data_IF_270353421387
#
_entry.id   IF_270353421387
#
_cell.length_a   1.000
_cell.length_b   1.000
_cell.length_c   1.000
_cell.angle_alpha   90.00
_cell.angle_beta   90.00
_cell.angle_gamma   90.00
#
_symmetry.space_group_name_H-M   'P 1'
#
loop_
_entity.id
_entity.type
_entity.pdbx_description
1 polymer ?
#
# COMPACT_ATOMS: atom_id res chain seq x y z
N UNK A 1 6.94 18.72 39.62
CA UNK A 1 5.63 17.50 38.85
C UNK A 1 5.02 18.65 37.68
N UNK A 2 5.54 18.25 37.09
CA UNK A 2 5.55 18.31 35.39
C UNK A 2 4.13 17.72 34.74
N UNK A 3 3.34 18.09 34.17
CA UNK A 3 2.09 16.65 33.71
C UNK A 3 2.68 17.28 32.12
N UNK A 4 2.72 15.66 31.83
CA UNK A 4 3.45 15.62 30.50
C UNK A 4 1.62 15.82 29.74
N UNK A 5 1.71 15.95 28.64
CA UNK A 5 0.10 16.05 28.11
C UNK A 5 -0.21 14.85 27.37
N UNK A 6 -1.14 14.26 27.93
CA UNK A 6 -1.95 12.87 27.33
C UNK A 6 -1.61 13.16 25.62
N UNK A 7 -1.18 12.38 25.23
CA UNK A 7 -1.89 12.16 23.88
C UNK A 7 -2.76 11.58 23.35
N UNK A 8 -4.18 12.07 22.64
CA UNK A 8 -4.93 11.51 22.63
C UNK A 8 -5.04 10.34 22.15
N UNK A 9 -5.88 9.05 22.49
CA UNK A 9 -5.45 8.21 21.94
C UNK A 9 -6.53 7.72 20.87
N UNK A 10 -6.99 8.74 20.10
CA UNK A 10 -7.41 9.15 18.85
C UNK A 10 -6.03 9.07 17.71
N UNK A 11 -4.88 9.39 18.35
CA UNK A 11 -3.50 9.73 17.03
C UNK A 11 -2.99 8.21 16.81
N UNK A 12 -3.10 7.28 18.02
CA UNK A 12 -3.07 6.06 17.36
C UNK A 12 -4.16 5.32 16.15
N UNK A 13 -4.31 5.49 15.14
CA UNK A 13 -4.86 5.39 14.03
C UNK A 13 -5.26 4.33 14.18
N UNK A 14 -6.42 3.06 13.36
CA UNK A 14 -6.25 2.07 13.21
C UNK A 14 -5.24 1.06 12.92
N UNK A 15 -3.98 1.72 11.97
CA UNK A 15 -3.08 1.30 11.65
C UNK A 15 -1.85 0.99 12.48
N UNK A 16 -1.86 1.51 13.93
CA UNK A 16 -1.11 1.38 15.07
C UNK A 16 -1.69 0.43 15.70
N UNK A 17 -2.86 -0.28 15.95
CA UNK A 17 -3.51 -1.01 16.47
C UNK A 17 -3.35 -2.54 15.22
N UNK A 18 -3.58 -2.17 14.23
CA UNK A 18 -3.05 -3.44 13.54
C UNK A 18 -1.69 -3.93 13.39
N UNK A 19 -0.64 -2.96 12.89
CA UNK A 19 0.47 -3.70 13.84
C UNK A 19 1.12 -4.33 14.88
N UNK A 20 -0.03 -3.93 15.78
CA UNK A 20 -0.08 -4.55 17.10
C UNK A 20 -0.57 -5.94 17.35
N UNK A 21 -1.79 -5.84 16.42
CA UNK A 21 -2.93 -7.15 16.11
C UNK A 21 -1.78 -8.14 15.43
N UNK A 22 -1.23 -7.82 14.11
CA UNK A 22 -0.78 -8.68 13.28
C UNK A 22 0.77 -9.38 14.43
N UNK A 23 1.00 -8.46 14.94
CA UNK A 23 2.34 -9.20 16.24
C UNK A 23 2.01 -9.73 17.05
N UNK A 24 0.33 -10.09 17.65
CA UNK A 24 -0.08 -10.30 18.80
C UNK A 24 -0.51 -11.67 18.15
N UNK A 25 -0.94 -12.08 16.59
CA UNK A 25 -1.70 -13.57 16.06
C UNK A 25 -0.68 -13.60 15.84
N UNK A 26 1.24 -13.08 15.39
CA UNK A 26 2.40 -14.02 14.99
C UNK A 26 2.87 -14.38 16.76
N UNK A 27 2.14 -13.75 17.44
CA UNK A 27 2.44 -14.34 18.99
C UNK A 27 1.87 -15.09 19.61
N UNK A 28 0.44 -15.87 19.61
CA UNK A 28 -0.07 -16.45 19.73
C UNK A 28 -0.42 -18.28 18.90
N UNK A 29 0.20 -17.49 17.45
CA UNK A 29 0.54 -18.74 16.93
C UNK A 29 1.89 -19.37 17.21
N UNK A 30 2.44 -19.50 18.36
CA UNK A 30 3.36 -20.26 19.18
C UNK A 30 4.05 -21.68 18.77
N UNK A 31 3.72 -21.65 17.46
CA UNK A 31 4.58 -22.50 16.88
C UNK A 31 6.37 -22.08 15.74
N UNK A 32 7.22 -22.52 16.58
CA UNK A 32 8.08 -22.42 15.90
C UNK A 32 8.22 -23.13 14.36
N UNK A 33 7.63 -22.52 13.37
CA UNK A 33 7.99 -22.61 12.08
C UNK A 33 9.32 -21.83 11.85
N UNK A 34 10.40 -22.76 11.64
CA UNK A 34 11.58 -22.36 11.34
C UNK A 34 11.12 -22.49 9.76
N UNK A 35 11.34 -21.48 9.20
CA UNK A 35 10.78 -21.16 7.59
C UNK A 35 12.41 -21.48 6.98
N UNK A 36 13.15 -22.45 6.87
CA UNK A 36 14.39 -22.93 5.72
C UNK A 36 13.79 -22.63 4.68
N UNK A 37 14.10 -21.56 4.05
CA UNK A 37 14.18 -20.98 2.94
C UNK A 37 14.78 -22.00 2.13
N UNK A 38 14.32 -22.68 1.06
CA UNK A 38 14.72 -23.41 -0.07
C UNK A 38 15.33 -22.35 -0.93
N UNK A 39 16.63 -22.53 -1.29
CA UNK A 39 17.60 -21.80 -2.39
C UNK A 39 17.07 -21.42 -3.73
N UNK A 40 15.67 -22.07 -4.02
CA UNK A 40 14.82 -21.84 -5.09
C UNK A 40 13.48 -21.01 -5.13
N UNK A 41 12.86 -21.04 -4.29
CA UNK A 41 11.37 -20.47 -3.86
C UNK A 41 11.48 -19.28 -4.37
N UNK A 42 11.11 -18.88 -5.34
CA UNK A 42 10.14 -17.71 -6.12
C UNK A 42 10.23 -16.99 -4.73
N UNK A 43 10.99 -15.73 -4.33
CA UNK A 43 10.33 -14.63 -3.90
C UNK A 43 9.69 -14.46 -3.77
N UNK A 44 8.88 -14.54 -2.56
CA UNK A 44 7.66 -14.40 -2.22
C UNK A 44 7.58 -13.46 -1.96
N UNK A 45 6.43 -12.26 -2.36
CA UNK A 45 7.09 -10.86 -2.37
C UNK A 45 6.08 -10.73 -1.04
N UNK A 46 5.78 -9.48 -0.24
CA UNK A 46 5.59 -9.40 0.76
C UNK A 46 4.20 -8.86 0.56
N UNK A 47 3.23 -8.73 1.27
CA UNK A 47 1.75 -8.23 1.28
C UNK A 47 1.81 -6.37 0.53
N UNK A 48 1.38 -6.33 -0.49
CA UNK A 48 1.36 -4.95 -1.51
C UNK A 48 1.98 -4.85 -2.69
N UNK A 49 2.88 -5.71 -3.48
CA UNK A 49 3.78 -6.05 -4.11
C UNK A 49 2.92 -6.38 -5.56
N UNK A 50 2.95 -5.71 -6.25
CA UNK A 50 2.67 -6.29 -7.84
C UNK A 50 3.50 -7.71 -8.16
N UNK A 51 2.58 -8.71 -8.57
CA UNK A 51 2.94 -9.32 -9.85
C UNK A 51 2.58 -9.30 -10.75
N UNK A 52 3.23 -9.05 -12.01
CA UNK A 52 3.31 -9.31 -13.15
C UNK A 52 2.95 -10.71 -13.47
N UNK A 53 1.62 -11.39 -14.00
CA UNK A 53 2.14 -12.57 -14.72
C UNK A 53 2.96 -12.87 -15.75
N UNK A 54 3.91 -14.09 -15.62
CA UNK A 54 4.69 -14.38 -16.68
C UNK A 54 4.15 -14.44 -18.45
N UNK A 55 4.72 -13.72 -19.31
CA UNK A 55 4.36 -13.93 -20.49
C UNK A 55 3.49 -15.26 -21.11
N UNK A 56 2.07 -15.40 -21.54
CA UNK A 56 1.69 -16.59 -21.75
C UNK A 56 0.90 -17.40 -20.47
N UNK A 57 1.29 -16.96 -19.11
CA UNK A 57 0.50 -17.27 -17.93
C UNK A 57 -1.09 -17.17 -18.29
N UNK A 58 -1.73 -18.30 -18.30
CA UNK A 58 -3.44 -18.07 -17.89
C UNK A 58 -3.53 -17.65 -16.28
N UNK A 59 -4.08 -16.35 -16.19
CA UNK A 59 -4.50 -16.14 -14.98
C UNK A 59 -4.80 -17.30 -14.01
N UNK A 60 -4.74 -17.45 -12.84
CA UNK A 60 -5.37 -18.85 -11.91
C UNK A 60 -6.86 -18.56 -12.01
N UNK A 61 -7.96 -19.28 -12.48
CA UNK A 61 -9.13 -18.94 -12.42
C UNK A 61 -9.44 -18.46 -10.66
N UNK A 62 -10.05 -17.03 -10.84
CA UNK A 62 -10.21 -16.74 -9.20
C UNK A 62 -11.37 -17.71 -8.52
N UNK A 63 -11.36 -18.11 -7.36
CA UNK A 63 -12.33 -19.27 -6.32
C UNK A 63 -13.54 -18.11 -6.76
N UNK A 64 -14.19 -18.39 -7.55
CA UNK A 64 -15.61 -17.67 -7.55
C UNK A 64 -16.72 -17.99 -6.68
N UNK A 65 -16.12 -19.32 -5.90
CA UNK A 65 -16.98 -19.95 -4.72
C UNK A 65 -17.23 -18.73 -3.40
N UNK A 66 -17.57 -17.70 -4.11
CA UNK A 66 -17.84 -16.65 -3.13
C UNK A 66 -19.13 -16.13 -2.96
N UNK A 67 -20.62 -15.73 -1.44
CA UNK A 67 -21.19 -15.75 -1.27
C UNK A 67 -21.66 -14.67 -2.34
N UNK A 68 -20.95 -13.70 -2.08
CA UNK A 68 -21.50 -12.35 -2.82
C UNK A 68 -20.94 -12.21 -4.22
N UNK A 69 -21.61 -11.77 -5.34
CA UNK A 69 -20.94 -11.24 -6.59
C UNK A 69 -21.28 -10.36 -7.26
N UNK A 70 -21.04 -9.18 -7.61
CA UNK A 70 -21.97 -8.38 -8.27
C UNK A 70 -20.87 -7.12 -9.11
N UNK A 71 -21.54 -6.24 -9.69
CA UNK A 71 -21.13 -5.08 -10.26
C UNK A 71 -21.35 -3.94 -9.42
N UNK A 72 -20.58 -2.89 -9.42
CA UNK A 72 -20.82 -1.83 -8.64
C UNK A 72 -19.91 -0.64 -9.25
N UNK A 73 -20.78 0.12 -9.95
CA UNK A 73 -20.13 1.14 -10.73
C UNK A 73 -18.98 0.69 -11.51
N UNK A 74 -17.85 0.85 -11.30
CA UNK A 74 -16.39 0.55 -11.95
C UNK A 74 -15.88 -0.69 -10.97
N UNK A 75 -16.41 -1.52 -10.03
CA UNK A 75 -15.85 -2.66 -9.89
C UNK A 75 -17.16 -4.07 -9.45
N UNK A 76 -16.29 -4.87 -9.82
CA UNK A 76 -16.76 -6.25 -9.19
C UNK A 76 -16.57 -7.07 -8.65
N UNK A 77 -16.98 -7.04 -7.82
CA UNK A 77 -16.42 -7.65 -5.96
C UNK A 77 -17.29 -9.19 -6.19
N UNK A 78 -16.29 -10.11 -5.70
CA UNK A 78 -16.11 -11.17 -4.90
C UNK A 78 -15.63 -11.46 -3.62
N UNK A 79 -16.24 -12.43 -2.87
CA UNK A 79 -15.89 -12.39 -1.83
C UNK A 79 -16.45 -14.14 -0.96
N UNK A 80 -15.26 -14.40 -0.75
CA UNK A 80 -14.87 -16.21 -0.33
C UNK A 80 -16.29 -16.31 0.47
N UNK A 81 -16.62 -17.42 0.57
CA UNK A 81 -17.90 -18.21 1.18
C UNK A 81 -17.94 -18.04 2.62
N UNK A 82 -18.87 -17.66 3.15
CA UNK A 82 -18.43 -17.84 4.88
C UNK A 82 -17.70 -16.28 5.76
N UNK A 83 -16.77 -15.65 4.62
CA UNK A 83 -15.83 -14.53 5.53
C UNK A 83 -17.15 -13.39 5.49
N UNK A 84 -18.46 -12.97 5.37
CA UNK A 84 -19.31 -11.89 5.67
C UNK A 84 -20.38 -12.14 5.46
N UNK A 85 -21.18 -12.20 6.28
CA UNK A 85 -23.24 -12.03 6.13
C UNK A 85 -23.37 -10.97 5.08
N UNK A 86 -24.51 -10.81 5.05
CA UNK A 86 -24.98 -10.08 3.89
C UNK A 86 -25.22 -8.45 4.16
N UNK A 87 -25.24 -8.59 5.34
CA UNK A 87 -25.06 -6.32 5.50
C UNK A 87 -24.03 -6.39 5.44
N UNK A 88 -22.41 -7.14 5.95
CA UNK A 88 -21.65 -6.73 5.99
C UNK A 88 -20.79 -6.49 4.14
N UNK A 89 -21.36 -8.01 3.50
CA UNK A 89 -21.15 -7.80 1.83
C UNK A 89 -21.82 -6.21 1.51
N UNK A 90 -22.87 -5.94 1.93
CA UNK A 90 -23.73 -4.55 1.28
C UNK A 90 -22.45 -3.32 1.71
N UNK A 91 -22.17 -3.01 2.93
CA UNK A 91 -21.60 -2.30 3.80
C UNK A 91 -19.95 -2.22 2.81
N UNK A 92 -19.24 -2.85 2.79
CA UNK A 92 -17.78 -3.79 1.94
C UNK A 92 -17.93 -2.77 0.31
N UNK A 93 -19.30 -3.12 -0.13
CA UNK A 93 -19.38 -2.53 -1.94
C UNK A 93 -19.23 -1.48 -1.36
N UNK A 94 -19.87 -0.66 -0.86
CA UNK A 94 -20.31 1.05 -0.71
C UNK A 94 -18.71 1.26 -0.21
N UNK A 95 -18.19 0.48 0.93
CA UNK A 95 -16.87 1.57 0.89
C UNK A 95 -15.51 1.37 0.54
N UNK A 96 -15.83 -0.13 -0.77
CA UNK A 96 -14.45 -0.02 -1.49
C UNK A 96 -15.47 0.83 -3.10
N UNK A 97 -16.38 0.97 -3.03
CA UNK A 97 -16.77 2.54 -4.19
C UNK A 97 -16.29 3.57 -3.84
N UNK A 98 -16.42 4.38 -2.97
CA UNK A 98 -16.23 4.92 -1.79
C UNK A 98 -14.31 5.31 -2.15
N UNK A 99 -14.19 4.36 -1.49
CA UNK A 99 -12.22 4.06 -1.71
C UNK A 99 -11.81 4.23 -2.98
N UNK A 100 -12.52 3.80 -4.33
CA UNK A 100 -12.09 4.19 -5.37
C UNK A 100 -11.88 5.13 -6.11
N UNK A 101 -13.39 5.99 -5.82
CA UNK A 101 -13.77 7.32 -6.02
C UNK A 101 -12.93 8.08 -5.43
N UNK A 102 -12.39 8.16 -3.88
CA UNK A 102 -11.13 8.94 -3.40
C UNK A 102 -10.22 8.86 -4.03
N UNK A 103 -9.34 7.57 -4.26
CA UNK A 103 -8.18 7.13 -5.01
C UNK A 103 -8.22 7.77 -6.20
N UNK A 104 -8.94 7.81 -6.89
CA UNK A 104 -9.24 8.67 -8.68
C UNK A 104 -9.08 10.25 -8.07
N UNK A 105 -10.08 10.79 -7.56
CA UNK A 105 -10.05 12.12 -6.71
C UNK A 105 -8.54 12.35 -6.64
N UNK A 106 -7.89 11.63 -5.14
CA UNK A 106 -6.75 12.17 -5.17
C UNK A 106 -5.43 12.15 -5.75
N UNK A 107 -5.05 10.42 -6.87
CA UNK A 107 -4.77 10.72 -7.74
C UNK A 107 -4.63 11.52 -9.04
N UNK A 108 -5.79 11.71 -9.52
CA UNK A 108 -6.05 12.61 -10.72
C UNK A 108 -6.18 11.34 -11.81
N UNK A 109 -5.62 10.11 -11.29
CA UNK A 109 -5.56 9.08 -12.21
C UNK A 109 -7.19 8.17 -12.60
N UNK A 110 -7.91 8.12 -13.61
CA UNK A 110 -8.97 6.98 -13.70
C UNK A 110 -9.03 5.79 -14.34
N UNK A 111 -9.44 4.78 -13.95
CA UNK A 111 -9.64 3.65 -14.16
C UNK A 111 -10.13 3.23 -15.63
N UNK A 112 -9.45 2.71 -16.38
CA UNK A 112 -9.54 2.16 -18.05
C UNK A 112 -10.73 1.44 -18.11
N UNK A 113 -11.41 0.45 -17.15
CA UNK A 113 -12.51 -0.36 -17.33
C UNK A 113 -13.04 -0.75 -15.99
N UNK A 114 -13.58 -1.68 -16.08
CA UNK A 114 -14.05 -2.11 -14.55
C UNK A 114 -12.71 -3.23 -14.08
N UNK A 115 -13.05 -2.71 -12.74
CA UNK A 115 -12.21 -3.40 -12.36
C UNK A 115 -12.48 -4.77 -11.34
N UNK A 116 -11.61 -6.56 -11.15
CA UNK A 116 -12.09 -7.07 -10.36
C UNK A 116 -11.29 -7.11 -8.95
N UNK A 117 -12.30 -7.26 -7.94
CA UNK A 117 -11.24 -7.50 -6.39
C UNK A 117 -12.43 -8.53 -5.61
N UNK A 118 -11.63 -8.72 -5.12
CA UNK A 118 -11.62 -10.32 -4.36
C UNK A 118 -11.10 -10.27 -3.20
N UNK A 119 -11.98 -10.43 -1.73
CA UNK A 119 -12.24 -10.41 -0.46
C UNK A 119 -11.94 -11.80 -0.35
N UNK A 120 -10.47 -12.36 -0.30
CA UNK A 120 -10.62 -13.71 0.21
C UNK A 120 -10.07 -14.31 1.84
N UNK A 121 -10.41 -15.22 1.89
CA UNK A 121 -10.23 -15.90 3.09
C UNK A 121 -8.64 -16.13 3.81
N UNK A 122 -8.11 -15.65 4.31
CA UNK A 122 -6.65 -15.85 5.23
C UNK A 122 -6.91 -17.06 6.44
N UNK A 123 -6.38 -18.22 6.29
CA UNK A 123 -6.69 -19.42 7.37
C UNK A 123 -5.67 -18.92 8.44
N UNK A 124 -4.46 -18.39 8.29
CA UNK A 124 -3.48 -17.78 9.70
C UNK A 124 -3.57 -16.33 9.84
N UNK A 125 -5.01 -16.01 9.94
CA UNK A 125 -5.73 -14.61 9.88
C UNK A 125 -4.99 -13.64 9.78
N UNK A 126 -4.11 -13.33 8.78
CA UNK A 126 -2.95 -12.70 8.14
C UNK A 126 -3.79 -11.38 7.52
N UNK A 127 -3.07 -10.17 7.33
CA UNK A 127 -4.21 -8.90 5.74
C UNK A 127 -2.65 -9.11 5.09
N UNK A 128 -2.76 -9.01 3.86
CA UNK A 128 -2.25 -8.60 2.74
C UNK A 128 -3.22 -8.58 1.75
N UNK A 129 -2.55 -7.80 0.94
CA UNK A 129 -3.50 -6.78 -0.75
C UNK A 129 -2.46 -7.28 -1.95
N UNK A 130 -2.38 -7.16 -3.17
CA UNK A 130 -1.97 -7.80 -3.77
C UNK A 130 -2.63 -7.13 -5.07
N UNK A 131 -2.25 -6.71 -6.24
CA UNK A 131 -2.40 -5.88 -7.42
C UNK A 131 -1.86 -6.88 -8.79
N UNK A 132 -2.57 -7.23 -9.50
CA UNK A 132 -2.66 -7.71 -10.74
C UNK A 132 -2.62 -6.95 -12.29
N UNK A 133 -2.17 -6.20 -12.11
CA UNK A 133 -2.38 -5.08 -12.70
C UNK A 133 -2.51 -5.33 -14.34
N UNK A 134 -2.13 -6.41 -14.91
CA UNK A 134 -1.89 -6.67 -15.74
C UNK A 134 -3.68 -7.13 -16.75
N UNK A 135 -4.07 -8.34 -15.37
CA UNK A 135 -4.88 -8.74 -15.67
C UNK A 135 -6.33 -8.08 -14.91
N UNK A 136 -6.01 -6.77 -14.30
CA UNK A 136 -6.93 -5.68 -13.81
C UNK A 136 -8.32 -6.18 -12.51
N UNK A 137 -6.81 -7.08 -11.64
CA UNK A 137 -7.25 -7.57 -10.63
C UNK A 137 -6.63 -7.10 -9.22
N UNK A 138 -7.35 -7.22 -8.30
CA UNK A 138 -6.80 -6.57 -6.75
C UNK A 138 -7.38 -7.44 -5.76
N UNK A 139 -6.61 -7.97 -4.87
CA UNK A 139 -7.17 -8.95 -4.04
C UNK A 139 -6.79 -8.38 -2.18
N UNK A 140 -7.67 -8.65 -1.54
CA UNK A 140 -7.27 -8.44 -0.01
C UNK A 140 -7.44 -10.10 0.47
N UNK A 141 -6.44 -10.94 1.57
CA UNK A 141 -6.83 -11.56 2.26
C UNK A 141 -6.83 -11.73 3.38
N UNK A 142 -7.73 -11.50 4.64
CA UNK A 142 -8.34 -11.19 5.62
C UNK A 142 -9.28 -12.49 6.22
N UNK A 143 -9.56 -12.27 7.81
CA UNK A 143 -9.96 -13.18 8.08
C UNK A 143 -11.33 -12.71 9.37
N UNK A 144 -12.72 -13.12 9.71
CA UNK A 144 -13.66 -12.73 10.27
C UNK A 144 -13.26 -12.07 11.34
N UNK A 145 -12.29 -12.16 12.19
CA UNK A 145 -12.14 -11.38 13.04
C UNK A 145 -10.95 -10.26 13.27
N UNK A 146 -10.74 -10.22 11.43
CA UNK A 146 -9.79 -8.84 11.58
C UNK A 146 -11.50 -7.76 11.10
N UNK A 147 -11.16 -6.39 11.57
CA UNK A 147 -11.84 -5.40 11.09
C UNK A 147 -12.07 -5.20 9.77
N UNK A 148 -12.99 -4.75 8.95
CA UNK A 148 -13.24 -5.05 7.66
C UNK A 148 -12.56 -3.84 6.84
N UNK A 149 -12.87 -2.61 7.57
CA UNK A 149 -12.08 -1.21 6.98
C UNK A 149 -10.68 -1.55 6.81
N UNK A 150 -10.07 -2.18 7.40
CA UNK A 150 -9.10 -2.84 7.42
C UNK A 150 -8.41 -3.52 6.00
N UNK A 151 -9.44 -4.12 5.45
CA UNK A 151 -9.29 -5.12 4.22
C UNK A 151 -9.89 -3.78 2.97
N UNK A 152 -10.42 -2.65 3.63
CA UNK A 152 -10.97 -1.48 2.76
C UNK A 152 -9.54 -0.50 2.83
N UNK A 153 -9.08 -0.42 3.79
CA UNK A 153 -7.81 0.28 3.56
C UNK A 153 -6.45 -0.57 2.56
N UNK A 154 -6.38 -1.67 2.86
CA UNK A 154 -5.44 -2.31 1.79
C UNK A 154 -5.92 -2.62 0.41
N UNK A 155 -7.34 -2.20 0.25
CA UNK A 155 -7.63 -2.32 -1.64
C UNK A 155 -7.09 -0.78 -1.40
N UNK A 156 -7.57 0.24 -0.66
CA UNK A 156 -7.61 1.56 -1.47
C UNK A 156 -5.65 1.35 -1.67
N UNK A 157 -5.03 1.16 -1.72
CA UNK A 157 -3.80 0.93 -1.43
C UNK A 157 -3.69 0.38 -3.08
N UNK A 158 -3.99 -0.81 -3.45
CA UNK A 158 -4.26 -1.89 -4.33
C UNK A 158 -4.98 -1.24 -5.56
N UNK A 159 -5.62 -0.59 -5.24
CA UNK A 159 -6.40 0.23 -6.25
C UNK A 159 -5.82 1.86 -7.03
N UNK A 160 -4.69 1.84 -6.02
CA UNK A 160 -3.51 2.92 -6.52
C UNK A 160 -2.47 2.56 -7.75
N UNK A 161 -2.07 1.27 -7.27
CA UNK A 161 -1.45 0.63 -8.42
C UNK A 161 -1.85 0.34 -9.28
N UNK A 162 -3.34 -0.39 -9.84
CA UNK A 162 -4.24 -0.60 -10.96
C UNK A 162 -4.31 1.00 -11.79
N UNK A 163 -4.45 2.14 -10.85
CA UNK A 163 -4.53 3.24 -11.84
C UNK A 163 -3.26 3.77 -12.44
N UNK A 164 -1.74 3.34 -11.60
CA UNK A 164 -0.83 3.36 -11.82
C UNK A 164 -0.36 3.19 -13.15
N UNK A 165 -0.92 1.41 -13.29
CA UNK A 165 -0.73 0.93 -14.82
C UNK A 165 -1.60 1.59 -15.94
N UNK A 166 -2.87 1.61 -15.53
CA UNK A 166 -3.84 2.22 -16.63
C UNK A 166 -3.40 3.28 -16.99
N UNK A 167 -2.43 4.51 -16.04
CA UNK A 167 -1.71 5.64 -16.53
C UNK A 167 -0.97 5.29 -17.25
N UNK A 168 0.50 4.60 -17.03
CA UNK A 168 1.54 4.46 -17.15
C UNK A 168 2.02 3.35 -17.85
N UNK A 169 0.98 2.41 -18.70
CA UNK A 169 1.05 1.36 -18.87
C UNK A 169 2.76 0.61 -18.39
N UNK A 170 2.92 -0.25 -18.86
CA UNK A 170 4.05 -1.15 -18.51
C UNK A 170 4.55 -0.58 -17.81
N UNK A 171 5.22 0.53 -18.11
CA UNK A 171 6.30 0.95 -16.92
C UNK A 171 5.86 1.29 -15.75
N UNK A 172 4.97 1.22 -15.29
CA UNK A 172 4.47 0.74 -13.94
C UNK A 172 4.91 -0.24 -13.17
N UNK A 173 5.05 -1.35 -13.87
CA UNK A 173 5.68 -2.45 -14.01
C UNK A 173 7.27 -2.70 -13.29
N UNK A 174 7.86 -2.05 -13.73
CA UNK A 174 9.32 -1.35 -13.70
C UNK A 174 9.50 0.12 -12.81
N UNK A 175 8.35 0.67 -12.08
CA UNK A 175 8.60 1.49 -11.43
C UNK A 175 9.33 1.32 -10.53
N UNK A 176 10.16 2.94 -9.70
CA UNK A 176 11.97 2.27 -8.64
C UNK A 176 10.46 2.38 -7.57
N UNK A 177 10.89 1.11 -6.84
CA UNK A 177 10.14 0.84 -5.75
C UNK A 177 9.46 1.60 -5.02
N UNK A 178 10.47 2.94 -4.74
CA UNK A 178 10.14 4.17 -3.58
C UNK A 178 8.91 4.50 -4.13
N UNK A 179 9.02 4.77 -5.40
CA UNK A 179 7.78 5.60 -6.01
C UNK A 179 6.56 4.67 -6.04
N UNK A 180 6.90 3.53 -6.10
CA UNK A 180 5.54 2.83 -6.76
C UNK A 180 4.66 2.90 -5.51
N UNK A 181 5.55 1.97 -4.17
CA UNK A 181 4.90 2.06 -3.02
C UNK A 181 4.38 3.31 -2.39
N UNK A 182 5.24 4.32 -2.69
CA UNK A 182 5.04 5.73 -2.21
C UNK A 182 3.50 6.15 -2.55
N UNK A 183 3.49 6.30 -4.25
CA UNK A 183 2.29 7.26 -4.59
C UNK A 183 1.03 5.39 -4.45
N UNK A 184 0.80 4.38 -3.89
CA UNK A 184 -0.08 3.68 -3.96
C UNK A 184 -0.43 4.16 -2.33
N UNK A 185 0.51 4.22 -1.32
CA UNK A 185 0.09 4.83 0.02
C UNK A 185 -0.46 6.06 0.10
N UNK A 186 0.64 7.22 -0.60
CA UNK A 186 -0.03 8.68 -0.35
C UNK A 186 -1.62 8.77 -1.22
N UNK A 187 -1.57 7.91 -2.53
CA UNK A 187 -3.09 7.94 -3.14
C UNK A 187 -3.63 7.31 -2.17
N UNK A 188 -4.04 6.62 -1.66
CA UNK A 188 -4.87 5.63 -0.28
C UNK A 188 -5.02 6.53 0.80
N UNK A 189 -3.87 7.59 1.04
CA UNK A 189 -4.24 8.85 1.67
C UNK A 189 -4.84 8.51 2.95
N UNK A 190 -6.13 9.30 3.50
CA UNK A 190 -7.34 8.98 4.50
C UNK A 190 -7.04 7.64 5.16
N UNK A 191 -7.23 6.68 4.05
CA UNK A 191 -7.31 4.99 4.43
C UNK A 191 -5.75 4.08 5.62
N UNK A 192 -5.09 4.87 5.17
CA UNK A 192 -3.88 4.92 5.74
C UNK A 192 -3.44 6.08 6.92
N UNK A 193 -3.79 7.30 6.23
CA UNK A 193 -3.01 8.66 7.45
C UNK A 193 -4.36 8.36 8.65
N UNK A 194 -5.41 8.14 8.73
CA UNK A 194 -6.36 8.13 9.87
C UNK A 194 -6.71 9.26 9.67
N UNK A 195 -6.21 10.36 11.39
CA UNK A 195 -6.74 11.24 11.29
C UNK A 195 -5.47 12.40 11.03
N UNK A 196 -4.45 11.82 10.77
CA UNK A 196 -3.05 12.98 10.84
C UNK A 196 -3.87 13.80 8.95
N UNK A 197 -3.30 15.03 8.66
CA UNK A 197 -4.01 15.69 7.51
C UNK A 197 -3.08 15.47 6.55
N UNK A 198 -1.63 14.65 6.70
CA UNK A 198 -1.11 14.76 5.44
C UNK A 198 0.47 13.74 6.02
N UNK A 199 0.86 13.05 4.91
CA UNK A 199 1.89 12.03 5.41
C UNK A 199 3.32 12.48 6.17
N UNK A 200 3.67 14.39 5.26
CA UNK A 200 4.99 14.41 6.06
C UNK A 200 4.73 14.62 7.72
N UNK A 201 3.16 15.36 8.16
CA UNK A 201 3.25 15.61 9.66
C UNK A 201 3.29 14.02 10.37
N UNK A 202 3.04 12.64 9.77
CA UNK A 202 2.22 11.68 10.18
C UNK A 202 3.74 11.04 10.44
N UNK A 203 4.98 11.29 9.59
CA UNK A 203 6.23 10.63 9.65
C UNK A 203 7.41 11.95 10.65
N UNK A 204 6.97 13.00 10.42
CA UNK A 204 8.09 13.87 12.00
C UNK A 204 8.20 13.39 13.09
N UNK A 205 7.38 12.91 13.57
CA UNK A 205 7.81 12.20 14.60
C UNK A 205 9.23 11.22 14.67
N UNK A 206 8.99 10.61 13.79
CA UNK A 206 10.53 9.46 13.49
C UNK A 206 11.80 10.01 13.17
N UNK A 207 11.63 11.71 12.02
CA UNK A 207 12.40 11.65 11.46
C UNK A 207 13.40 12.77 13.35
N UNK A 208 12.16 13.42 13.86
CA UNK A 208 12.98 14.30 15.13
C UNK A 208 13.63 13.16 16.08
N UNK A 209 13.22 11.99 16.03
CA UNK A 209 13.89 11.17 17.06
C UNK A 209 15.12 10.43 16.14
N UNK A 210 15.46 10.43 15.54
CA UNK A 210 16.21 9.86 14.31
C UNK A 210 16.13 8.44 14.33
N UNK A 211 14.75 8.17 14.36
CA UNK A 211 13.84 7.06 13.72
C UNK A 211 13.69 6.43 12.75
N UNK A 212 14.16 6.98 11.41
CA UNK A 212 13.60 6.73 10.16
C UNK A 212 14.45 5.96 9.68
N UNK A 213 13.66 5.15 8.81
CA UNK A 213 14.87 4.12 7.71
C UNK A 213 15.47 5.02 6.64
N UNK A 214 16.55 4.48 6.15
CA UNK A 214 16.83 5.19 4.24
C UNK A 214 15.45 4.75 3.56
N UNK A 215 15.37 5.32 2.80
CA UNK A 215 14.35 5.29 1.66
C UNK A 215 14.83 4.60 0.86
N UNK A 216 16.37 4.14 0.73
CA UNK A 216 16.80 3.01 -0.61
C UNK A 216 17.03 1.39 0.05
N UNK A 217 16.16 1.13 1.11
CA UNK A 217 16.33 0.19 1.54
C UNK A 217 15.36 -0.71 0.94
N UNK A 218 15.20 -2.45 0.97
CA UNK A 218 14.22 -2.93 0.64
C UNK A 218 13.57 -3.25 1.41
N UNK A 219 12.37 -3.26 1.39
CA UNK A 219 11.27 -4.10 2.31
C UNK A 219 11.53 -5.54 2.55
N UNK A 220 12.01 -5.92 1.75
CA UNK A 220 11.91 -7.61 2.16
C UNK A 220 12.61 -7.97 3.01
N UNK A 221 11.87 -8.93 3.85
CA UNK A 221 12.99 -9.17 5.27
C UNK A 221 13.02 -8.57 6.60
N UNK A 222 11.84 -7.16 6.41
CA UNK A 222 12.16 -6.45 7.65
C UNK A 222 10.62 -6.99 8.29
N UNK A 223 11.23 -6.78 9.82
CA UNK A 223 9.60 -6.60 10.38
C UNK A 223 8.55 -5.80 9.78
N UNK A 224 7.49 -6.40 9.82
CA UNK A 224 6.05 -5.31 9.43
C UNK A 224 6.34 -4.17 10.35
N UNK A 225 6.69 -4.10 11.30
CA UNK A 225 6.63 -2.62 11.47
C UNK A 225 7.29 -1.85 10.90
N UNK A 226 8.49 -2.13 10.52
CA UNK A 226 9.68 -1.50 9.78
C UNK A 226 9.29 -1.30 8.44
N UNK A 227 8.28 -2.64 7.84
CA UNK A 227 8.01 -2.38 6.41
C UNK A 227 6.86 -1.47 6.57
N UNK A 228 5.92 -0.94 7.03
CA UNK A 228 4.55 0.14 7.32
C UNK A 228 5.45 1.55 7.41
N UNK A 229 6.78 1.46 8.51
CA UNK A 229 7.24 2.51 8.42
C UNK A 229 7.64 2.85 7.20
N UNK A 230 8.42 2.29 6.47
CA UNK A 230 8.92 2.77 5.22
C UNK A 230 7.92 3.05 4.07
N UNK A 231 6.65 2.49 3.91
CA UNK A 231 5.65 3.03 3.15
C UNK A 231 4.75 4.29 3.63
N UNK A 232 5.11 4.67 4.68
CA UNK A 232 5.37 5.99 5.32
C UNK A 232 5.80 7.24 4.83
N UNK A 233 6.83 6.39 4.81
CA UNK A 233 8.08 7.55 4.24
C UNK A 233 8.71 7.64 2.87
N UNK A 234 7.82 6.41 2.08
CA UNK A 234 7.95 7.14 1.30
C UNK A 234 6.67 7.82 0.32
N UNK A 235 5.54 7.12 1.30
CA UNK A 235 4.38 7.77 0.56
C UNK A 235 4.71 9.78 1.37
N UNK A 236 5.21 9.87 2.06
CA UNK A 236 5.76 11.59 2.15
C UNK A 236 6.98 12.15 1.56
N UNK A 237 7.70 11.31 0.94
CA UNK A 237 8.75 11.47 -0.13
C UNK A 237 7.99 11.71 -1.63
N UNK A 238 7.13 11.02 -1.68
CA UNK A 238 6.19 11.44 -3.04
C UNK A 238 5.35 12.63 -2.60
N UNK A 239 4.55 12.73 -1.41
CA UNK A 239 4.18 14.26 -1.34
C UNK A 239 5.38 15.11 -1.29
N UNK A 240 6.59 14.92 -1.25
CA UNK A 240 7.21 16.12 -0.70
C UNK A 240 8.21 16.44 -2.67
N UNK A 241 8.04 15.31 -3.16
CA UNK A 241 8.24 15.41 -4.37
C UNK A 241 7.18 16.15 -5.45
N UNK A 242 5.62 15.83 -5.43
CA UNK A 242 4.60 16.70 -5.61
C UNK A 242 4.87 17.20 -5.30
N UNK A 243 4.72 17.82 -4.00
CA UNK A 243 4.33 19.57 -3.75
C UNK A 243 5.43 20.35 -3.84
N UNK A 244 7.08 20.13 -4.11
CA UNK A 244 7.98 20.62 -4.38
C UNK A 244 8.29 20.88 -6.05
N UNK A 245 8.34 20.13 -6.75
CA UNK A 245 8.21 19.94 -8.41
C UNK A 245 7.68 19.84 -8.71
N UNK A 246 6.25 19.65 -8.67
CA UNK A 246 4.88 19.37 -9.00
C UNK A 246 4.36 17.49 -9.60
N UNK A 247 3.74 17.27 -9.91
CA UNK A 247 3.03 16.59 -10.62
C UNK A 247 3.48 15.57 -11.86
N UNK A 248 3.49 16.44 -12.95
CA UNK A 248 4.12 16.65 -14.44
C UNK A 248 5.56 16.14 -14.17
N UNK A 249 6.78 16.69 -13.42
CA UNK A 249 7.50 15.85 -13.02
C UNK A 249 8.18 14.65 -12.30
N UNK A 250 7.01 14.17 -11.43
CA UNK A 250 7.11 13.17 -10.80
C UNK A 250 6.69 12.47 -11.74
N UNK A 251 5.49 12.68 -12.47
CA UNK A 251 4.93 11.56 -13.72
C UNK A 251 6.04 11.29 -14.95
N UNK A 252 7.12 11.93 -15.10
CA UNK A 252 8.20 11.68 -16.07
C UNK A 252 9.37 11.30 -15.09
N UNK A 253 9.55 11.36 -13.99
CA UNK A 253 10.32 10.30 -13.18
C UNK A 253 9.80 9.10 -13.07
N UNK A 254 8.28 8.63 -12.81
CA UNK A 254 8.09 8.07 -12.12
C UNK A 254 8.13 6.49 -13.49
N UNK A 255 8.15 6.93 -14.73
CA UNK A 255 8.38 6.07 -15.63
C UNK A 255 10.12 5.68 -16.08
N UNK A 256 11.27 6.08 -15.56
CA UNK A 256 12.21 6.08 -15.85
C UNK A 256 12.56 4.82 -14.31
N UNK A 257 12.06 4.41 -13.95
CA UNK A 257 12.39 3.19 -12.60
C UNK A 257 12.71 2.19 -13.60
N UNK A 258 13.43 1.31 -12.54
CA UNK A 258 14.01 0.02 -12.97
C UNK A 258 13.56 -0.97 -11.99
N UNK A 259 13.15 -1.24 -11.26
CA UNK A 259 12.23 -1.87 -10.34
C UNK A 259 13.14 -1.89 -8.72
N UNK A 260 13.79 -1.28 -8.98
CA UNK A 260 14.80 -1.20 -7.50
C UNK A 260 14.44 0.17 -6.48
N UNK A 261 14.60 0.43 -5.17
CA UNK A 261 14.85 1.24 -4.42
C UNK A 261 15.95 2.23 -5.24
N UNK A 262 15.58 3.91 -5.65
CA UNK A 262 16.40 4.84 -6.10
C UNK A 262 16.89 4.50 -7.03
N UNK A 263 16.17 3.30 -8.07
CA UNK A 263 16.59 3.37 -9.58
C UNK A 263 16.23 4.22 -10.77
N UNK A 264 15.19 5.02 -10.28
CA UNK A 264 14.70 5.82 -11.34
C UNK A 264 15.79 7.28 -11.60
N UNK A 265 15.26 7.70 -12.96
CA UNK A 265 16.30 8.86 -12.96
C UNK A 265 16.27 10.19 -12.41
N UNK A 266 16.50 10.64 -11.25
CA UNK A 266 16.46 11.46 -10.25
C UNK A 266 17.36 12.42 -10.89
N UNK A 267 18.62 12.38 -11.26
CA UNK A 267 19.48 13.40 -11.91
C UNK A 267 18.88 14.29 -13.24
N UNK A 268 18.47 13.24 -14.37
CA UNK A 268 17.80 13.45 -14.98
C UNK A 268 16.45 14.55 -14.93
N UNK A 269 15.89 13.97 -13.92
CA UNK A 269 14.29 15.18 -13.92
C UNK A 269 14.65 16.13 -12.98
N UNK A 270 15.29 15.73 -11.97
CA UNK A 270 15.02 16.91 -11.13
C UNK A 270 16.99 17.78 -10.44
N UNK A 271 17.91 17.38 -11.43
CA UNK A 271 19.19 17.85 -11.16
C UNK A 271 20.07 17.55 -9.90
N UNK A 272 19.40 16.16 -9.19
CA UNK A 272 19.79 16.07 -8.19
C UNK A 272 19.71 14.43 -8.08
N UNK A 273 20.48 14.07 -7.22
CA UNK A 273 20.61 12.61 -7.16
C UNK A 273 19.41 11.93 -5.99
N UNK A 274 19.53 10.87 -5.20
CA UNK A 274 18.41 10.02 -4.80
C UNK A 274 18.99 10.46 -3.51
N UNK A 275 20.05 10.89 -2.75
CA UNK A 275 20.67 10.70 -1.78
C UNK A 275 20.44 12.45 -1.49
N UNK A 276 20.51 13.29 -1.83
CA UNK A 276 20.72 14.60 -1.94
C UNK A 276 18.76 14.86 -2.16
N UNK A 277 17.94 14.08 -2.40
CA UNK A 277 16.50 14.23 -2.26
C UNK A 277 16.14 13.64 -1.01
N UNK A 278 16.72 12.59 -0.79
CA UNK A 278 16.65 11.84 0.77
C UNK A 278 17.18 12.88 1.66
N UNK A 279 17.99 13.07 1.97
CA UNK A 279 18.34 14.79 2.68
C UNK A 279 17.23 16.11 2.09
N UNK A 280 17.31 16.59 1.44
CA UNK A 280 16.02 17.22 1.19
C UNK A 280 14.68 17.55 1.68
N UNK A 281 14.39 16.11 1.58
CA UNK A 281 13.20 15.30 2.61
C UNK A 281 12.76 15.62 3.95
N UNK A 282 13.98 15.19 4.56
CA UNK A 282 14.22 14.93 5.82
C UNK A 282 14.12 16.40 6.74
N UNK A 283 14.67 17.40 5.62
CA UNK A 283 14.75 18.53 6.02
C UNK A 283 13.31 19.28 5.60
N UNK A 284 12.75 19.11 4.52
CA UNK A 284 10.94 19.55 4.71
C UNK A 284 10.72 19.12 5.23
N UNK A 285 10.52 17.47 5.89
CA UNK A 285 9.50 17.47 7.05
C UNK A 285 9.98 18.13 8.41
N UNK A 286 11.09 18.30 8.32
CA UNK A 286 11.54 18.46 10.23
C UNK A 286 11.18 20.31 9.97
N UNK A 287 10.72 20.99 8.90
CA UNK A 287 10.53 22.58 9.08
C UNK A 287 8.94 22.60 8.77
N UNK A 288 8.16 22.10 9.05
CA UNK A 288 7.12 22.05 9.08
C UNK A 288 6.25 21.69 10.46
#
# INVERSE_FOLDING_TARGET
MSSWPKIPQSALGPLALGSLLILLAALFAGGRTTTRFAPNSAVQLPAGVERPMPPGATPTPWPLSGNYTGQMGLLRLSVAEGLLDPQAHERVAVDLDQALAYVVQRTAMAPQSPLDVYVGLEPGCGLHGIAYTDVRRVQVFTCPTLPLNRAVNILAHEFVHQLCHDYYGDRHLQADLVLAEGIATWGAGRYWLGDAPHFRAFVAPWLSRGEELPLGISYVGLPISDMNKLYYQWASFVEYLIETYGREAFDALYVTGQGQPGSADYVGTYGRNFDELEAAWKAWVLQG
#
